data_IF_587211127840
#
_entry.id   IF_587211127840
#
_cell.length_a   1.000
_cell.length_b   1.000
_cell.length_c   1.000
_cell.angle_alpha   90.00
_cell.angle_beta   90.00
_cell.angle_gamma   90.00
#
_symmetry.space_group_name_H-M   'P 1'
#
loop_
_entity.id
_entity.type
_entity.pdbx_description
1 polymer ?
#
# COMPACT_ATOMS: atom_id res chain seq x y z
N UNK A 1 11.99 8.72 -22.85
CA UNK A 1 13.11 9.09 -21.81
C UNK A 1 12.81 8.30 -20.46
N UNK A 2 13.63 7.94 -20.50
CA UNK A 2 13.97 6.80 -19.46
C UNK A 2 13.91 7.64 -18.00
N UNK A 3 13.42 7.28 -16.98
CA UNK A 3 12.84 7.94 -15.65
C UNK A 3 14.79 7.07 -14.34
N UNK A 4 15.27 7.45 -14.75
CA UNK A 4 16.38 7.20 -13.64
C UNK A 4 15.95 7.13 -12.10
N UNK A 5 15.51 6.09 -11.73
CA UNK A 5 14.60 5.72 -10.38
C UNK A 5 16.63 6.02 -9.57
N UNK A 6 16.44 6.64 -8.26
CA UNK A 6 17.64 7.27 -7.61
C UNK A 6 17.56 5.58 -6.57
N UNK A 7 18.64 5.45 -6.49
CA UNK A 7 19.06 4.53 -5.46
C UNK A 7 18.68 4.84 -4.13
N UNK A 8 18.22 3.74 -3.20
CA UNK A 8 17.68 3.67 -1.95
C UNK A 8 18.33 3.61 -0.67
N UNK A 9 19.94 4.69 -0.91
CA UNK A 9 20.62 4.74 -0.10
C UNK A 9 20.33 6.20 0.79
N UNK A 10 19.57 6.84 0.85
CA UNK A 10 19.69 8.29 1.13
C UNK A 10 18.20 8.53 1.86
N UNK A 11 17.73 7.78 2.88
CA UNK A 11 16.46 7.85 3.06
C UNK A 11 16.88 8.15 5.22
N UNK A 12 17.44 9.50 5.47
CA UNK A 12 17.18 9.79 6.57
C UNK A 12 15.97 10.63 6.70
N UNK A 13 14.93 11.04 6.18
CA UNK A 13 13.54 11.91 6.35
C UNK A 13 12.82 11.05 6.80
N UNK A 14 11.84 12.19 7.62
CA UNK A 14 10.62 11.34 7.72
C UNK A 14 9.81 10.92 6.60
N UNK A 15 8.73 10.58 6.94
CA UNK A 15 8.03 9.42 5.53
C UNK A 15 7.29 11.41 4.63
N UNK A 16 7.01 12.27 5.42
CA UNK A 16 6.84 13.57 4.95
C UNK A 16 7.78 14.03 3.75
N UNK A 17 8.81 13.86 3.96
CA UNK A 17 10.17 13.93 2.59
C UNK A 17 9.83 13.50 1.75
N UNK A 18 9.34 11.92 1.43
CA UNK A 18 9.03 11.58 0.19
C UNK A 18 7.89 11.95 -0.68
N UNK A 19 8.55 12.24 -2.03
CA UNK A 19 8.05 12.77 -3.15
C UNK A 19 7.00 11.50 -3.87
N UNK A 20 5.58 12.59 -4.19
CA UNK A 20 4.64 11.30 -4.68
C UNK A 20 4.78 9.70 -5.24
N UNK A 21 5.64 10.47 -6.18
CA UNK A 21 6.12 8.95 -7.07
C UNK A 21 7.21 8.05 -6.41
N UNK A 22 7.59 8.56 -5.52
CA UNK A 22 8.97 8.00 -4.16
C UNK A 22 7.55 6.70 -3.59
N UNK A 23 6.77 7.49 -2.78
CA UNK A 23 5.55 6.98 -1.92
C UNK A 23 4.82 5.94 -2.58
N UNK A 24 4.33 5.91 -3.87
CA UNK A 24 3.89 5.36 -4.82
C UNK A 24 4.95 4.09 -5.31
N UNK A 25 6.18 4.28 -5.48
CA UNK A 25 7.25 3.07 -5.74
C UNK A 25 6.95 2.26 -4.47
N UNK A 26 7.05 2.79 -3.12
CA UNK A 26 7.10 2.25 -1.87
C UNK A 26 5.97 0.83 -1.87
N UNK A 27 4.69 1.23 -1.94
CA UNK A 27 3.25 0.97 -2.15
C UNK A 27 2.94 -0.38 -3.35
N UNK A 28 3.82 -0.09 -4.38
CA UNK A 28 3.86 -0.87 -5.52
C UNK A 28 4.72 -1.59 -5.10
N UNK A 29 6.05 -1.50 -4.92
CA UNK A 29 6.86 -2.25 -4.18
C UNK A 29 6.24 -3.58 -2.95
N UNK A 30 5.37 -3.36 -2.13
CA UNK A 30 4.80 -4.15 -0.64
C UNK A 30 3.91 -4.65 -1.55
N UNK A 31 2.94 -4.25 -3.09
CA UNK A 31 2.01 -4.73 -3.35
C UNK A 31 2.47 -5.72 -4.25
N UNK A 32 3.96 -6.04 -4.92
CA UNK A 32 4.21 -7.42 -5.28
C UNK A 32 5.00 -8.14 -5.10
N UNK A 33 5.53 -7.79 -3.18
CA UNK A 33 5.94 -8.49 -2.43
C UNK A 33 5.19 -9.13 -1.73
N UNK A 34 3.79 -8.87 -1.78
CA UNK A 34 2.90 -9.52 -0.51
C UNK A 34 1.62 -10.40 -1.38
N UNK A 35 1.72 -9.86 -2.66
CA UNK A 35 0.51 -10.13 -3.50
C UNK A 35 0.84 -10.50 -4.66
N UNK A 36 1.83 -10.86 -5.46
CA UNK A 36 2.32 -10.43 -6.68
C UNK A 36 1.66 -9.78 -7.55
N UNK A 37 1.00 -8.77 -7.21
CA UNK A 37 0.25 -7.93 -8.22
C UNK A 37 0.86 -6.32 -8.06
N UNK A 38 0.49 -5.41 -8.94
CA UNK A 38 0.82 -4.27 -9.27
C UNK A 38 0.13 -3.75 -7.82
N UNK A 39 0.40 -2.12 -7.30
CA UNK A 39 0.27 -1.08 -6.35
C UNK A 39 -1.22 -1.07 -6.67
N UNK A 40 -1.82 -1.00 -8.10
CA UNK A 40 -2.49 -0.28 -9.32
C UNK A 40 -3.73 -1.28 -9.15
N UNK A 41 -3.50 -2.84 -9.23
CA UNK A 41 -4.76 -3.79 -9.05
C UNK A 41 -5.20 -3.93 -7.83
N UNK A 42 -4.11 -3.86 -6.71
CA UNK A 42 -4.67 -3.72 -5.37
C UNK A 42 -5.07 -2.84 -4.89
N UNK A 43 -4.91 -1.87 -5.61
CA UNK A 43 -6.16 -0.42 -5.32
C UNK A 43 -7.61 -0.80 -6.01
N UNK A 44 -7.19 -1.42 -7.29
CA UNK A 44 -8.84 -1.34 -8.04
C UNK A 44 -9.73 -2.87 -6.77
N UNK A 45 -8.86 -3.80 -6.72
CA UNK A 45 -9.58 -4.48 -5.50
C UNK A 45 -9.84 -3.65 -4.15
N UNK A 46 -8.93 -3.51 -3.50
CA UNK A 46 -9.75 -2.57 -2.74
C UNK A 46 -10.86 -1.95 -2.66
N UNK A 47 -10.77 -0.77 -4.09
CA UNK A 47 -11.70 -0.12 -4.46
C UNK A 47 -12.82 -0.79 -4.68
N UNK A 48 -12.87 -1.98 -4.80
CA UNK A 48 -14.08 -3.37 -5.27
C UNK A 48 -14.54 -4.03 -4.08
N UNK A 49 -13.40 -3.58 -3.15
CA UNK A 49 -14.18 -4.63 -1.47
C UNK A 49 -13.83 -5.82 -1.68
N UNK A 50 -12.98 -6.52 -1.97
CA UNK A 50 -12.42 -7.72 -2.14
C UNK A 50 -11.93 -8.07 -1.27
N UNK A 51 -11.31 -7.22 -0.14
CA UNK A 51 -10.76 -7.77 0.74
C UNK A 51 -11.62 -7.52 1.95
N UNK A 52 -13.05 -6.88 2.11
CA UNK A 52 -13.74 -6.59 2.97
C UNK A 52 -14.33 -8.13 3.93
N UNK A 53 -13.76 -8.53 4.90
CA UNK A 53 -14.48 -9.49 6.10
C UNK A 53 -13.44 -10.20 6.11
N UNK A 54 -12.11 -10.00 5.31
CA UNK A 54 -10.96 -10.76 6.00
C UNK A 54 -10.43 -10.55 7.35
N UNK A 55 -10.83 -11.44 8.05
CA UNK A 55 -9.55 -11.05 9.28
C UNK A 55 -8.28 -11.31 9.80
N UNK A 56 -8.37 -10.41 10.37
CA UNK A 56 -6.76 -9.50 10.62
C UNK A 56 -5.66 -11.03 11.22
N UNK A 57 -6.30 -12.19 11.57
CA UNK A 57 -5.89 -13.40 12.29
C UNK A 57 -5.40 -14.43 11.32
N UNK A 58 -5.69 -13.87 9.93
CA UNK A 58 -5.24 -14.55 8.99
C UNK A 58 -3.97 -14.34 8.31
N UNK A 59 -3.18 -15.48 7.62
CA UNK A 59 -2.20 -14.81 6.60
C UNK A 59 -2.31 -13.62 5.92
N UNK A 60 -3.64 -13.79 5.19
CA UNK A 60 -4.51 -12.55 4.09
C UNK A 60 -4.78 -11.47 4.77
N UNK A 61 -5.32 -11.68 5.69
CA UNK A 61 -5.61 -10.46 6.36
C UNK A 61 -4.80 -9.40 6.75
N UNK A 62 -3.13 -10.27 7.23
CA UNK A 62 -2.08 -9.29 7.81
C UNK A 62 -1.43 -8.56 6.49
N UNK A 63 -1.26 -9.40 5.86
CA UNK A 63 -1.08 -8.76 4.61
C UNK A 63 -1.72 -7.81 4.17
N UNK A 64 -3.01 -7.54 3.78
CA UNK A 64 -4.31 -6.84 3.74
C UNK A 64 -3.82 -5.24 4.36
N UNK A 65 -3.30 -5.92 5.93
CA UNK A 65 -3.23 -4.39 6.95
C UNK A 65 -2.06 -3.58 6.89
N UNK A 66 -0.85 -4.69 6.19
CA UNK A 66 0.55 -4.32 5.60
C UNK A 66 0.15 -3.30 4.42
N UNK A 67 -0.16 -3.83 3.11
CA UNK A 67 -0.73 -2.72 2.44
C UNK A 67 -1.41 -1.38 3.33
N UNK A 68 -2.68 -1.62 3.84
CA UNK A 68 -2.85 -0.57 4.46
C UNK A 68 -2.20 0.93 5.44
N UNK A 69 -1.27 -0.04 5.93
CA UNK A 69 -0.13 0.92 6.54
C UNK A 69 0.68 1.65 4.96
N UNK A 70 0.88 0.69 4.35
CA UNK A 70 1.66 2.05 2.80
C UNK A 70 0.73 2.76 2.26
N UNK A 71 -0.81 2.54 2.13
CA UNK A 71 -1.59 3.11 1.74
C UNK A 71 -1.84 4.29 2.26
N UNK A 72 -1.94 4.35 3.78
CA UNK A 72 -1.97 5.86 4.44
C UNK A 72 -0.99 6.60 4.28
N UNK A 73 0.47 6.44 3.73
CA UNK A 73 1.80 6.83 3.16
C UNK A 73 1.37 7.90 1.78
N UNK A 74 0.58 6.88 0.87
CA UNK A 74 0.59 7.27 -0.03
C UNK A 74 -0.83 8.27 0.06
N UNK A 75 -1.96 7.85 0.55
CA UNK A 75 -3.24 8.14 0.16
C UNK A 75 -3.93 8.15 1.30
N UNK A 76 -3.80 8.73 2.17
CA UNK A 76 -4.74 8.72 4.00
C UNK A 76 -6.03 8.74 3.09
N UNK A 77 -6.59 9.41 2.43
CA UNK A 77 -8.41 9.66 1.99
C UNK A 77 -8.89 8.40 1.47
N UNK A 78 -7.79 7.22 1.06
CA UNK A 78 -8.55 6.54 0.49
C UNK A 78 -8.41 4.70 1.12
N UNK A 79 -8.04 4.86 3.19
CA UNK A 79 -7.96 4.06 3.74
C UNK A 79 -9.79 4.32 4.90
N UNK A 80 -10.06 5.89 4.30
CA UNK A 80 -11.55 6.06 4.78
C UNK A 80 -12.15 5.30 3.48
N UNK A 81 -12.04 4.91 2.55
CA UNK A 81 -13.22 5.11 1.72
C UNK A 81 -13.24 3.22 1.06
N UNK A 82 -11.92 2.72 1.64
CA UNK A 82 -12.66 1.22 1.71
C UNK A 82 -12.07 0.86 3.27
N UNK A 83 -13.05 0.37 3.87
CA UNK A 83 -13.66 -0.01 5.20
C UNK A 83 -12.48 -0.84 5.47
N UNK A 84 -11.45 -0.45 6.46
CA UNK A 84 -10.41 -1.43 7.20
C UNK A 84 -11.04 -2.66 7.41
N UNK A 85 -10.26 -4.06 7.90
CA UNK A 85 -10.67 -5.42 8.45
C UNK A 85 -10.74 -4.62 9.50
N UNK A 86 -12.44 -4.52 9.89
CA UNK A 86 -12.77 -3.94 11.19
C UNK A 86 -12.83 -5.35 12.11
N UNK A 87 -11.91 -6.24 13.20
CA UNK A 87 -12.51 -6.72 14.03
C UNK A 87 -14.28 -6.51 14.66
N UNK A 88 -14.97 -7.55 14.85
CA UNK A 88 -16.41 -7.64 15.52
C UNK A 88 -16.31 -6.89 16.41
#
# INVERSE_FOLDING_TARGET
MAQRIPAPDLFDGSVDDLSEPERWAIFDADARRLFAISGEEFLRRWDAGAYHGLSEDTLEGRRVNDMVFSLLIVSPERVDSGHPPTSP
#
